data_IF_180760719970
#
_entry.id   IF_180760719970
#
_cell.length_a   1.000
_cell.length_b   1.000
_cell.length_c   1.000
_cell.angle_alpha   90.00
_cell.angle_beta   90.00
_cell.angle_gamma   90.00
#
_symmetry.space_group_name_H-M   'P 1'
#
loop_
_entity.id
_entity.type
_entity.pdbx_description
1 polymer ?
#
# COMPACT_ATOMS: atom_id res chain seq x y z
N UNK A 1 5.69 -15.31 -36.27
CA UNK A 1 6.62 -14.04 -35.35
C UNK A 1 5.77 -14.17 -34.24
N UNK A 2 5.93 -14.60 -33.04
CA UNK A 2 5.69 -14.74 -31.46
C UNK A 2 6.08 -13.32 -30.96
N UNK A 3 5.35 -12.60 -30.89
CA UNK A 3 5.28 -11.82 -29.57
C UNK A 3 4.53 -12.34 -28.32
N UNK A 4 5.27 -12.63 -27.40
CA UNK A 4 4.69 -13.06 -26.10
C UNK A 4 3.41 -11.74 -25.53
N UNK A 5 2.80 -11.89 -25.02
CA UNK A 5 1.79 -12.00 -23.47
C UNK A 5 2.06 -10.84 -23.28
N UNK A 6 1.52 -9.70 -23.25
CA UNK A 6 1.40 -9.21 -22.12
C UNK A 6 1.94 -9.21 -20.89
N UNK A 7 2.91 -9.77 -20.12
CA UNK A 7 2.63 -9.79 -18.72
C UNK A 7 3.64 -8.38 -18.24
N UNK A 8 2.65 -7.48 -17.90
CA UNK A 8 3.30 -6.31 -17.25
C UNK A 8 4.33 -6.37 -16.39
N UNK A 9 5.51 -6.46 -16.62
CA UNK A 9 6.30 -5.65 -15.41
C UNK A 9 7.00 -6.82 -14.26
N UNK A 10 7.43 -7.68 -13.91
CA UNK A 10 8.24 -8.45 -12.13
C UNK A 10 8.32 -7.35 -11.58
N UNK A 11 8.72 -5.73 -12.31
CA UNK A 11 9.51 -4.95 -11.66
C UNK A 11 8.59 -3.99 -10.14
N UNK A 12 7.03 -3.99 -10.30
CA UNK A 12 6.70 -3.46 -9.63
C UNK A 12 6.47 -4.77 -7.59
N UNK A 13 6.87 -5.99 -8.33
CA UNK A 13 7.21 -6.75 -7.40
C UNK A 13 8.55 -6.99 -6.70
N UNK A 14 9.56 -6.77 -7.63
CA UNK A 14 10.67 -6.50 -6.59
C UNK A 14 11.08 -5.16 -6.00
N UNK A 15 10.37 -3.83 -6.52
CA UNK A 15 10.43 -2.67 -5.90
C UNK A 15 9.61 -2.87 -4.63
N UNK A 16 8.78 -3.43 -4.50
CA UNK A 16 7.49 -3.74 -3.32
C UNK A 16 8.39 -4.63 -2.35
N UNK A 17 8.99 -5.71 -3.04
CA UNK A 17 9.85 -6.09 -2.01
C UNK A 17 11.20 -5.23 -1.40
N UNK A 18 11.83 -4.69 -2.27
CA UNK A 18 13.03 -4.31 -1.76
C UNK A 18 13.06 -2.93 -0.93
N UNK A 19 11.31 -2.43 -0.79
CA UNK A 19 10.93 -1.29 0.19
C UNK A 19 10.32 -2.18 1.36
N UNK A 20 9.65 -3.11 1.61
CA UNK A 20 9.51 -3.69 2.58
C UNK A 20 10.71 -4.08 3.33
N UNK A 21 11.95 -4.86 2.72
CA UNK A 21 13.08 -5.20 3.03
C UNK A 21 13.76 -4.11 3.87
N UNK A 22 13.66 -2.68 3.30
CA UNK A 22 14.30 -1.47 3.88
C UNK A 22 13.55 -1.35 5.12
N UNK A 23 11.97 -1.28 5.22
CA UNK A 23 11.43 -0.46 6.05
C UNK A 23 11.92 -1.42 7.45
N UNK A 24 11.46 -3.15 7.10
CA UNK A 24 11.83 -4.44 8.30
C UNK A 24 13.41 -4.13 8.89
N UNK A 25 14.09 -4.12 8.35
CA UNK A 25 15.82 -3.91 8.40
C UNK A 25 16.08 -1.98 9.33
N UNK A 26 15.11 -1.30 9.39
CA UNK A 26 14.84 0.11 10.08
C UNK A 26 14.12 -0.37 11.23
N UNK A 27 13.19 -0.93 10.57
CA UNK A 27 12.09 -1.31 12.33
C UNK A 27 12.63 -2.12 13.25
N UNK A 28 13.84 -3.17 12.98
CA UNK A 28 14.81 -3.86 13.91
C UNK A 28 15.86 -3.01 14.81
N UNK A 29 15.62 -2.11 14.23
CA UNK A 29 16.71 -1.00 14.86
C UNK A 29 16.53 -1.00 16.77
N UNK A 30 17.49 -1.72 17.55
CA UNK A 30 17.24 -1.20 19.15
C UNK A 30 16.64 0.27 19.51
N UNK A 31 16.17 0.34 20.59
CA UNK A 31 15.36 1.59 21.01
C UNK A 31 14.55 2.05 20.14
N UNK A 32 14.38 1.75 18.95
CA UNK A 32 13.50 2.56 17.87
C UNK A 32 11.68 2.74 19.22
N UNK A 33 11.57 1.64 19.37
CA UNK A 33 10.78 1.74 20.13
C UNK A 33 10.10 2.77 21.09
N UNK A 34 10.97 3.37 21.47
CA UNK A 34 11.26 4.34 23.20
C UNK A 34 10.83 5.62 22.12
N UNK A 35 10.85 5.68 20.86
CA UNK A 35 11.28 7.52 20.29
C UNK A 35 9.75 7.36 19.18
N UNK A 36 8.90 7.42 20.18
CA UNK A 36 7.47 7.19 19.37
C UNK A 36 7.47 8.44 18.07
N UNK A 37 8.03 9.74 18.48
CA UNK A 37 7.90 10.57 17.07
C UNK A 37 9.06 9.96 15.98
N UNK A 38 10.01 9.31 15.74
CA UNK A 38 10.57 8.50 15.05
C UNK A 38 10.17 7.14 14.40
N UNK A 39 8.98 6.58 15.36
CA UNK A 39 8.66 5.39 14.85
C UNK A 39 7.38 6.40 14.19
N UNK A 40 6.25 7.05 14.49
CA UNK A 40 5.61 7.81 13.91
C UNK A 40 5.72 8.71 12.03
N UNK A 41 7.19 9.35 12.37
CA UNK A 41 7.93 9.89 11.15
C UNK A 41 7.74 8.57 10.26
N UNK A 42 8.49 7.29 10.90
CA UNK A 42 8.84 5.90 9.86
C UNK A 42 7.38 5.47 9.37
N UNK A 43 6.43 5.54 9.97
CA UNK A 43 5.25 5.14 9.78
C UNK A 43 4.45 5.42 8.51
N UNK A 44 4.90 7.43 8.93
CA UNK A 44 4.19 8.05 7.85
C UNK A 44 4.71 7.52 6.56
N UNK A 45 6.68 7.41 6.48
CA UNK A 45 7.09 7.09 5.64
C UNK A 45 6.71 6.11 4.71
N UNK A 46 6.62 5.34 5.29
CA UNK A 46 5.72 3.79 4.35
C UNK A 46 4.71 4.21 4.19
N UNK A 47 4.06 4.73 4.93
CA UNK A 47 2.17 4.68 3.95
C UNK A 47 2.27 5.39 2.52
N UNK A 48 3.57 6.77 2.77
CA UNK A 48 3.17 7.49 1.91
C UNK A 48 4.20 6.55 0.40
N UNK A 49 5.23 5.96 0.56
CA UNK A 49 6.27 5.00 -0.03
C UNK A 49 5.17 4.12 -0.69
N UNK A 50 4.57 3.36 0.03
CA UNK A 50 3.29 2.09 -0.71
C UNK A 50 2.82 2.59 -1.57
N UNK A 51 2.10 4.26 -0.68
CA UNK A 51 1.11 4.50 -1.93
C UNK A 51 1.34 5.25 -3.32
N UNK A 52 2.71 5.44 -3.34
CA UNK A 52 4.10 5.55 -4.72
C UNK A 52 3.92 3.99 -5.18
N UNK A 53 4.19 3.12 -4.91
CA UNK A 53 4.99 1.99 -5.41
C UNK A 53 3.38 1.28 -5.96
N UNK A 54 1.98 1.40 -6.02
CA UNK A 54 1.27 0.67 -5.94
C UNK A 54 0.35 1.45 -7.76
N UNK A 55 0.13 1.09 -8.14
CA UNK A 55 -0.45 1.60 -9.47
C UNK A 55 -1.73 2.28 -9.64
N UNK A 56 -1.74 3.52 -9.05
CA UNK A 56 -3.15 4.06 -9.19
C UNK A 56 -2.84 5.31 -9.95
N UNK A 57 -3.83 5.84 -10.79
CA UNK A 57 -4.08 6.64 -11.37
C UNK A 57 -3.21 8.19 -11.23
N UNK A 58 -2.10 8.96 -11.56
CA UNK A 58 -1.30 9.57 -11.13
C UNK A 58 -1.97 10.82 -9.87
N UNK A 59 -2.91 11.65 -10.44
CA UNK A 59 -3.89 12.37 -9.76
C UNK A 59 -4.07 12.28 -8.80
N UNK A 60 -5.09 10.57 -8.72
CA UNK A 60 -5.40 10.14 -7.22
C UNK A 60 -4.66 9.73 -6.32
N UNK A 61 -3.72 8.77 -6.72
CA UNK A 61 -2.29 8.78 -5.98
C UNK A 61 -1.87 9.96 -5.12
N UNK A 62 -1.19 11.35 -5.96
CA UNK A 62 -1.25 12.09 -5.20
C UNK A 62 -2.17 12.94 -4.23
N UNK A 63 -3.44 13.21 -4.52
CA UNK A 63 -4.21 13.67 -3.96
C UNK A 63 -4.56 12.78 -2.07
N UNK A 64 -4.55 11.02 -2.59
CA UNK A 64 -4.26 10.18 -1.22
C UNK A 64 -2.92 11.07 -0.61
N UNK A 65 -1.70 10.67 -0.77
CA UNK A 65 -0.76 11.09 -0.51
C UNK A 65 -0.61 12.63 0.16
N UNK A 66 -0.72 12.78 -0.22
CA UNK A 66 -1.67 14.55 0.50
C UNK A 66 -2.48 15.00 1.48
N UNK A 67 -3.17 14.24 1.16
CA UNK A 67 -4.21 13.99 2.31
C UNK A 67 -4.28 13.62 3.20
N UNK A 68 -3.20 12.37 3.33
CA UNK A 68 -2.66 11.68 4.46
C UNK A 68 -1.16 12.57 5.00
N UNK A 69 -1.01 13.13 4.23
CA UNK A 69 0.64 14.16 4.75
C UNK A 69 0.12 15.34 5.44
N UNK A 70 -1.21 16.04 5.17
CA UNK A 70 -1.47 17.01 5.73
C UNK A 70 -2.28 16.46 6.86
N UNK A 71 -2.90 15.54 6.84
CA UNK A 71 -4.50 14.89 7.96
C UNK A 71 -3.25 14.44 9.44
N UNK A 72 -1.88 14.08 9.29
CA UNK A 72 -0.73 13.05 9.97
C UNK A 72 -0.99 13.91 11.17
N UNK A 73 -1.06 13.31 12.17
CA UNK A 73 -0.96 14.09 13.85
C UNK A 73 0.21 13.55 13.83
N UNK A 74 1.40 14.55 14.04
CA UNK A 74 2.37 13.96 14.84
C UNK A 74 2.47 13.90 16.46
N UNK A 75 1.81 14.39 16.86
CA UNK A 75 1.56 14.64 18.51
C UNK A 75 0.23 13.84 19.00
N UNK A 76 0.75 11.80 19.39
CA UNK A 76 -0.44 11.35 20.22
C UNK A 76 -0.53 12.24 21.39
N UNK A 77 -2.27 12.53 21.76
CA UNK A 77 -2.76 12.94 22.48
C UNK A 77 -2.72 11.46 24.04
N UNK A 78 -2.52 10.48 23.39
CA UNK A 78 -2.11 9.30 24.50
C UNK A 78 -0.81 8.87 24.46
N UNK A 79 0.40 9.75 25.00
CA UNK A 79 1.59 9.08 25.13
C UNK A 79 1.90 8.16 26.21
N UNK A 80 1.26 6.88 26.11
CA UNK A 80 1.15 5.30 26.47
C UNK A 80 2.71 5.51 26.60
N UNK A 81 3.71 4.73 27.02
CA UNK A 81 4.71 4.11 26.87
C UNK A 81 5.01 2.90 26.09
N UNK A 82 3.47 2.28 25.65
CA UNK A 82 3.22 1.48 24.70
C UNK A 82 2.71 1.53 23.67
N UNK A 83 2.98 2.99 22.83
CA UNK A 83 2.37 3.10 21.71
C UNK A 83 3.02 2.91 20.56
N UNK A 84 4.51 3.45 20.78
CA UNK A 84 5.40 3.20 19.91
C UNK A 84 5.85 1.41 19.34
N UNK A 85 5.83 0.57 21.03
CA UNK A 85 5.82 -0.99 20.59
C UNK A 85 4.58 -1.33 19.62
N UNK A 86 3.18 -0.64 19.87
CA UNK A 86 1.44 -1.05 19.34
C UNK A 86 1.89 -0.55 17.80
N UNK A 87 2.65 0.70 17.27
CA UNK A 87 3.10 0.95 16.23
C UNK A 87 3.94 0.40 15.50
N UNK A 88 4.95 0.03 15.67
CA UNK A 88 5.91 -0.77 15.27
C UNK A 88 5.01 -2.53 14.86
N UNK A 89 4.51 -2.84 15.88
CA UNK A 89 3.88 -4.15 15.43
C UNK A 89 3.19 -3.91 14.53
N UNK A 90 2.30 -2.65 14.17
CA UNK A 90 1.09 -2.54 13.46
C UNK A 90 1.96 -2.11 11.32
N UNK A 91 3.08 -1.30 11.87
CA UNK A 91 3.97 -1.37 10.31
C UNK A 91 4.62 -3.01 10.10
N UNK A 92 4.86 -3.72 11.31
CA UNK A 92 5.52 -4.88 10.86
C UNK A 92 4.28 -6.24 10.55
N UNK A 93 3.02 -6.55 10.98
CA UNK A 93 2.10 -6.56 10.33
C UNK A 93 2.06 -6.81 9.10
N UNK A 94 1.60 -5.35 8.61
CA UNK A 94 1.90 -4.74 7.34
C UNK A 94 2.46 -5.25 6.54
N UNK A 95 3.88 -4.95 6.52
CA UNK A 95 4.92 -6.29 5.25
C UNK A 95 4.66 -6.95 5.14
N UNK A 96 4.36 -8.23 6.68
CA UNK A 96 3.99 -9.88 6.70
C UNK A 96 2.62 -9.48 5.56
N UNK A 97 1.78 -9.22 5.83
CA UNK A 97 0.57 -9.37 4.76
C UNK A 97 1.08 -9.15 3.22
N UNK A 98 1.66 -7.85 3.07
CA UNK A 98 1.99 -8.01 1.68
C UNK A 98 2.80 -8.68 1.01
N UNK A 99 3.35 -9.01 1.86
CA UNK A 99 5.01 -10.02 1.55
C UNK A 99 3.78 -11.07 0.82
N UNK A 100 3.08 -11.91 2.12
CA UNK A 100 1.80 -12.82 1.72
C UNK A 100 1.74 -12.85 0.20
N UNK A 101 0.81 -11.58 0.05
CA UNK A 101 0.20 -10.91 -1.23
C UNK A 101 1.02 -11.23 -2.18
N UNK A 102 2.57 -10.69 -2.50
CA UNK A 102 3.04 -10.75 -3.46
C UNK A 102 3.81 -12.13 -3.66
N UNK A 103 3.96 -13.13 -2.64
CA UNK A 103 4.22 -14.68 -2.60
C UNK A 103 2.90 -15.27 -3.46
N UNK A 104 1.93 -14.68 -2.66
CA UNK A 104 0.47 -15.12 -3.50
C UNK A 104 0.72 -15.08 -5.18
N UNK A 105 0.69 -13.81 -5.40
CA UNK A 105 0.39 -13.20 -6.83
C UNK A 105 1.59 -14.41 -7.72
N UNK A 106 2.76 -14.16 -7.27
CA UNK A 106 3.77 -14.61 -7.86
C UNK A 106 3.61 -16.28 -8.11
N UNK A 107 2.68 -17.17 -7.18
CA UNK A 107 2.18 -18.86 -7.62
C UNK A 107 0.94 -18.70 -8.65
N UNK A 108 0.09 -17.77 -8.16
CA UNK A 108 -0.91 -17.71 -9.22
C UNK A 108 -0.57 -16.20 -10.32
N UNK A 109 0.12 -17.55 -11.86
CA UNK A 109 -0.09 -16.62 -13.01
C UNK A 109 -1.68 -15.88 -13.10
N UNK A 110 -2.12 -15.18 -12.94
CA UNK A 110 -3.00 -14.21 -13.65
C UNK A 110 -3.30 -12.91 -14.17
N UNK A 111 -3.68 -12.85 -15.30
CA UNK A 111 -3.42 -11.35 -15.60
C UNK A 111 -3.77 -10.41 -14.50
N UNK A 112 -4.86 -10.55 -13.94
CA UNK A 112 -5.33 -9.67 -12.81
C UNK A 112 -3.83 -9.64 -11.41
N UNK A 113 -3.37 -10.49 -11.38
CA UNK A 113 -2.09 -10.74 -10.36
C UNK A 113 -1.93 -9.05 -10.11
N UNK A 114 -1.56 -8.35 -11.02
CA UNK A 114 -0.89 -7.18 -10.37
C UNK A 114 -1.90 -6.15 -9.78
N UNK A 115 -3.07 -6.25 -10.35
CA UNK A 115 -4.42 -5.26 -9.61
C UNK A 115 -4.45 -5.82 -8.29
N UNK A 116 -4.36 -7.16 -7.97
CA UNK A 116 -4.75 -7.77 -6.59
C UNK A 116 -3.84 -7.73 -5.64
N UNK A 117 -2.61 -7.50 -6.38
CA UNK A 117 -1.24 -7.12 -5.18
C UNK A 117 -1.39 -5.62 -4.96
N UNK A 118 -1.58 -4.41 -5.85
CA UNK A 118 -1.68 -3.39 -5.69
C UNK A 118 -2.79 -3.15 -4.62
N UNK A 119 -4.10 -3.65 -4.89
CA UNK A 119 -5.38 -3.55 -4.05
C UNK A 119 -5.18 -4.24 -2.37
N UNK A 120 -4.24 -5.19 -2.91
CA UNK A 120 -3.90 -5.65 -1.32
C UNK A 120 -2.70 -5.04 -0.35
N UNK A 121 -1.80 -4.21 -0.90
CA UNK A 121 -1.27 -3.59 -0.51
C UNK A 121 -1.84 -1.77 0.10
N UNK A 122 -3.07 -1.78 -0.78
CA UNK A 122 -3.73 -0.53 0.01
C UNK A 122 -4.68 -0.82 1.47
N UNK A 123 -5.25 -2.18 0.88
CA UNK A 123 -5.92 -2.86 2.43
C UNK A 123 -5.01 -3.20 3.67
N UNK A 124 -3.71 -3.24 3.21
CA UNK A 124 -2.55 -3.59 4.20
C UNK A 124 -1.95 -2.33 4.54
N UNK A 125 -1.95 -1.08 4.28
CA UNK A 125 -1.80 0.00 4.80
C UNK A 125 -1.40 0.24 6.01
N UNK A 126 -0.90 0.44 6.54
CA UNK A 126 -0.78 0.73 8.40
C UNK A 126 -0.90 2.44 8.87
N UNK A 127 -2.70 2.84 8.08
CA UNK A 127 -3.15 3.47 8.55
C UNK A 127 -4.28 3.23 9.39
N UNK A 128 -4.33 3.97 10.50
CA UNK A 128 -5.02 3.75 11.95
C UNK A 128 -5.95 5.58 11.62
N UNK A 129 -7.25 5.65 11.98
CA UNK A 129 -7.87 6.67 12.34
C UNK A 129 -7.02 7.57 13.37
N UNK A 130 -6.85 6.84 14.53
CA UNK A 130 -5.62 7.68 15.44
C UNK A 130 -4.50 8.54 14.96
N UNK A 131 -4.20 8.06 13.69
CA UNK A 131 -2.55 8.44 13.00
C UNK A 131 -3.26 10.01 12.29
N UNK A 132 -4.39 10.38 12.64
CA UNK A 132 -5.38 11.12 11.72
C UNK A 132 -5.89 12.23 12.16
N UNK A 133 -5.62 13.94 12.10
CA UNK A 133 -6.64 14.77 12.37
C UNK A 133 -8.40 14.06 12.55
N UNK A 134 -8.61 14.30 13.38
CA UNK A 134 -10.26 13.27 13.32
C UNK A 134 -11.36 13.90 11.90
N UNK A 135 -11.10 15.16 12.22
CA UNK A 135 -12.18 16.02 11.32
C UNK A 135 -11.67 15.52 9.40
N UNK A 136 -10.35 15.42 8.95
CA UNK A 136 -9.81 14.51 8.09
C UNK A 136 -9.77 13.01 7.87
N UNK A 137 -10.47 11.93 8.68
CA UNK A 137 -10.50 10.84 8.29
C UNK A 137 -11.29 10.95 7.71
N UNK A 138 -12.47 11.21 7.56
CA UNK A 138 -13.40 10.78 6.61
C UNK A 138 -13.38 11.25 4.55
N UNK A 139 -12.24 12.49 4.59
CA UNK A 139 -12.00 12.47 3.45
C UNK A 139 -10.84 11.53 2.90
N UNK A 140 -10.08 10.91 3.83
CA UNK A 140 -9.40 9.97 3.42
C UNK A 140 -9.68 8.96 2.98
N UNK A 141 -10.75 8.26 4.16
CA UNK A 141 -11.80 7.34 3.62
C UNK A 141 -12.47 7.41 2.46
N UNK A 142 -12.55 8.80 1.86
CA UNK A 142 -13.36 8.91 0.64
C UNK A 142 -12.41 8.28 -0.42
N UNK A 143 -11.16 9.18 -0.34
CA UNK A 143 -10.17 8.62 -1.71
C UNK A 143 -9.75 7.45 -1.35
N UNK A 144 -9.28 6.78 -0.26
CA UNK A 144 -9.25 5.25 -0.02
C UNK A 144 -10.44 4.69 -0.85
N UNK A 145 -11.33 4.71 -0.86
CA UNK A 145 -12.70 4.32 -1.21
C UNK A 145 -12.65 4.67 -2.99
N UNK A 146 -12.61 5.20 -3.61
CA UNK A 146 -11.94 5.80 -5.00
C UNK A 146 -10.93 4.88 -5.70
N UNK A 147 -9.95 4.74 -4.51
CA UNK A 147 -8.74 3.95 -5.41
C UNK A 147 -9.13 2.48 -4.91
N UNK A 148 -10.11 1.53 -4.40
CA UNK A 148 -10.52 0.62 -4.53
C UNK A 148 -11.37 0.24 -5.70
N UNK A 149 -12.26 1.16 -5.76
CA UNK A 149 -12.90 1.62 -6.43
C UNK A 149 -12.36 1.18 -8.28
N UNK A 150 -11.15 1.98 -8.17
CA UNK A 150 -10.20 1.98 -9.60
C UNK A 150 -9.67 0.80 -9.74
N UNK A 151 -9.33 0.06 -8.70
CA UNK A 151 -8.96 -1.27 -9.16
C UNK A 151 -9.98 -2.49 -9.33
N UNK A 152 -11.69 -2.40 -8.58
CA UNK A 152 -12.00 -2.86 -8.98
C UNK A 152 -12.76 -2.80 -10.60
N UNK A 153 -12.39 -1.68 -11.03
CA UNK A 153 -12.43 -1.25 -12.24
C UNK A 153 -11.90 -1.96 -13.26
N UNK A 154 -11.12 -2.00 -12.58
CA UNK A 154 -9.14 -2.54 -13.93
C UNK A 154 -9.54 -4.16 -13.54
N UNK A 155 -9.98 -5.08 -12.72
CA UNK A 155 -10.21 -6.08 -12.67
C UNK A 155 -11.76 -6.79 -13.59
N UNK A 156 -12.49 -5.84 -13.21
CA UNK A 156 -13.72 -5.71 -14.19
C UNK A 156 -13.79 -6.01 -15.81
N UNK A 157 -12.39 -4.86 -16.13
CA UNK A 157 -12.12 -4.85 -17.54
C UNK A 157 -11.14 -5.69 -18.13
N UNK A 158 -10.48 -6.41 -17.37
CA UNK A 158 -9.14 -7.67 -17.87
C UNK A 158 -10.08 -8.60 -17.79
N UNK A 159 -11.36 -9.56 -16.83
CA UNK A 159 -12.15 -10.25 -17.18
C UNK A 159 -12.87 -10.31 -17.96
N UNK A 160 -13.24 -9.16 -19.03
CA UNK A 160 -13.97 -8.77 -20.01
C UNK A 160 -12.72 -9.36 -21.46
N UNK A 161 -11.46 -8.79 -21.41
CA UNK A 161 -10.97 -8.72 -22.36
C UNK A 161 -10.63 -10.41 -22.35
N UNK A 162 -10.67 -11.11 -21.47
CA UNK A 162 -10.03 -12.29 -21.70
C UNK A 162 -11.33 -13.18 -22.39
N UNK A 163 -12.66 -12.87 -21.95
CA UNK A 163 -13.68 -13.58 -22.85
C UNK A 163 -14.28 -13.16 -23.68
N UNK A 164 -13.77 -11.68 -24.88
CA UNK A 164 -13.70 -11.31 -26.04
C UNK A 164 -12.56 -11.34 -27.24
N UNK A 165 -11.68 -12.11 -27.07
CA UNK A 165 -10.52 -11.51 -27.87
C UNK A 165 -11.09 -10.85 -29.34
N UNK A 166 -10.46 -9.61 -29.32
CA UNK A 166 -10.67 -8.78 -30.50
C UNK A 166 -10.15 -9.83 -31.95
N UNK A 167 -10.74 -9.57 -32.48
CA UNK A 167 -10.45 -10.28 -33.62
C UNK A 167 -9.16 -9.49 -34.71
N UNK A 168 -8.51 -10.76 -34.58
CA UNK A 168 -6.91 -9.62 -35.48
C UNK A 168 -7.19 -9.59 -36.57
N UNK A 169 -7.06 -8.43 -37.31
CA UNK A 169 -7.26 -8.29 -38.51
C UNK A 169 -5.87 -8.13 -39.68
#
# INVERSE_FOLDING_TARGET
MSEAIGCESPQNGENLLGLLEYYEAVLDREGLAARVGDVRSLKLGMILDLIKTVNIPEGLGADLAYAVLNAWEMNSRNEAPSQGKEELKAMLRSIADIRSEIERARRIRSPIASIQTDAAVMIALPLMPSDLRANEVPKIHSLLEKVMDNFAAGIGQEVRSDRFPTPQR
#
